data_IF_131810694704
#
_entry.id   IF_131810694704
#
_cell.length_a   1.000
_cell.length_b   1.000
_cell.length_c   1.000
_cell.angle_alpha   90.00
_cell.angle_beta   90.00
_cell.angle_gamma   90.00
#
_symmetry.space_group_name_H-M   'P 1'
#
loop_
_entity.id
_entity.type
_entity.pdbx_description
1 polymer ?
#
# COMPACT_ATOMS: atom_id res chain seq x y z
N UNK A 1 31.99 -33.28 -8.69
CA UNK A 1 30.89 -31.79 -8.60
C UNK A 1 30.73 -30.92 -7.61
N UNK A 2 31.18 -30.02 -7.42
CA UNK A 2 31.34 -29.41 -6.27
C UNK A 2 29.73 -28.63 -6.22
N UNK A 3 29.87 -28.77 -4.87
CA UNK A 3 28.00 -28.17 -4.76
C UNK A 3 27.55 -26.42 -5.25
N UNK A 4 26.48 -25.96 -5.48
CA UNK A 4 26.60 -24.82 -5.80
C UNK A 4 26.71 -24.10 -4.31
N UNK A 5 27.80 -22.97 -4.57
CA UNK A 5 28.06 -21.82 -3.03
C UNK A 5 26.35 -21.49 -3.00
N UNK A 6 26.82 -20.78 -1.44
CA UNK A 6 25.39 -20.24 -0.85
C UNK A 6 25.18 -18.93 -1.75
N UNK A 7 23.78 -19.47 -2.56
CA UNK A 7 23.57 -18.27 -3.51
C UNK A 7 22.91 -16.83 -2.79
N UNK A 8 23.71 -15.87 -3.31
CA UNK A 8 23.53 -14.65 -2.86
C UNK A 8 21.93 -13.68 -3.00
N UNK A 9 21.03 -14.34 -1.47
CA UNK A 9 20.13 -13.77 -0.94
C UNK A 9 20.01 -12.76 -1.69
N UNK A 10 18.78 -11.66 -2.57
CA UNK A 10 18.68 -10.75 -2.80
C UNK A 10 18.96 -9.98 -1.67
N UNK A 11 19.79 -8.91 -1.86
CA UNK A 11 19.73 -8.32 -0.30
C UNK A 11 19.19 -6.98 -0.97
N UNK A 12 18.06 -6.59 -0.63
CA UNK A 12 17.01 -5.43 -0.70
C UNK A 12 17.74 -4.48 -0.15
N UNK A 13 18.28 -3.25 -0.67
CA UNK A 13 18.54 -2.00 -0.11
C UNK A 13 17.33 -1.55 0.61
N UNK A 14 18.05 -0.61 1.57
CA UNK A 14 16.88 -0.01 2.61
C UNK A 14 16.53 0.81 1.56
N UNK A 15 14.96 1.09 1.59
CA UNK A 15 13.88 1.98 0.73
C UNK A 15 14.16 3.35 1.46
N UNK A 16 13.99 4.01 0.22
CA UNK A 16 14.48 5.42 0.72
C UNK A 16 12.84 6.14 0.37
N UNK A 17 11.98 5.09 -0.14
CA UNK A 17 10.82 5.72 0.07
C UNK A 17 9.86 4.27 -0.29
N UNK A 18 9.18 4.57 0.46
CA UNK A 18 7.97 3.42 1.03
C UNK A 18 6.59 4.21 -0.35
N UNK A 19 6.10 3.09 -0.89
CA UNK A 19 4.18 3.60 -1.27
C UNK A 19 3.91 2.89 -0.45
N UNK A 20 2.31 3.65 -0.05
CA UNK A 20 1.22 2.92 0.61
C UNK A 20 -0.27 3.00 -0.07
N UNK A 21 -0.86 1.98 -0.43
CA UNK A 21 -1.75 2.17 -0.67
C UNK A 21 -2.87 2.61 0.33
N UNK A 22 -3.88 3.65 0.36
CA UNK A 22 -4.79 4.38 1.09
C UNK A 22 -6.28 4.11 0.30
N UNK A 23 -7.26 3.41 1.04
CA UNK A 23 -8.72 3.83 0.69
C UNK A 23 -9.93 3.66 1.78
N UNK A 24 -9.30 4.72 2.46
CA UNK A 24 -10.21 4.46 4.20
C UNK A 24 -10.85 3.44 4.46
N UNK A 25 -10.01 2.15 4.21
CA UNK A 25 -10.48 0.44 4.92
C UNK A 25 -9.67 0.98 6.41
N UNK A 26 -10.46 -0.57 7.07
CA UNK A 26 -9.40 -0.47 8.39
C UNK A 26 -8.34 -1.49 7.86
N UNK A 27 -8.02 -1.72 7.03
CA UNK A 27 -7.17 -2.73 6.34
C UNK A 27 -5.58 -1.68 6.07
N UNK A 28 -6.28 -0.85 5.57
CA UNK A 28 -5.38 0.43 4.92
C UNK A 28 -5.05 1.16 6.04
N UNK A 29 -5.64 1.51 7.19
CA UNK A 29 -5.15 2.34 8.43
C UNK A 29 -4.18 1.51 9.07
N UNK A 30 -4.09 0.27 8.87
CA UNK A 30 -3.39 -0.85 9.44
C UNK A 30 -1.98 -0.73 8.50
N UNK A 31 -1.68 -0.77 7.64
CA UNK A 31 -0.44 -0.42 6.15
C UNK A 31 -0.15 0.60 6.38
N UNK A 32 -1.01 2.01 6.71
CA UNK A 32 -0.18 3.53 7.40
C UNK A 32 0.80 3.11 8.51
N UNK A 33 0.17 2.48 9.46
CA UNK A 33 1.26 2.08 10.51
C UNK A 33 2.23 1.62 10.64
N UNK A 34 1.87 0.19 9.89
CA UNK A 34 2.96 -0.28 9.42
C UNK A 34 4.07 -0.07 8.66
N UNK A 35 3.54 1.16 7.65
CA UNK A 35 4.81 1.42 6.67
C UNK A 35 5.37 2.98 7.39
N UNK A 36 4.84 3.80 8.88
CA UNK A 36 5.08 4.52 9.50
C UNK A 36 6.33 3.78 10.51
N UNK A 37 5.98 2.79 10.68
CA UNK A 37 7.62 1.93 11.73
C UNK A 37 8.78 1.86 10.75
N UNK A 38 7.77 1.03 9.69
CA UNK A 38 9.00 0.69 8.73
C UNK A 38 9.99 1.89 8.26
N UNK A 39 8.96 3.14 7.81
CA UNK A 39 10.01 4.05 7.32
C UNK A 39 10.58 4.58 8.40
N UNK A 40 10.23 4.66 9.52
CA UNK A 40 10.89 5.68 10.63
C UNK A 40 12.64 4.66 10.93
N UNK A 41 12.01 3.09 10.47
CA UNK A 41 13.17 2.18 10.92
C UNK A 41 14.45 2.27 9.88
N UNK A 42 13.62 2.66 8.58
CA UNK A 42 14.54 2.89 7.42
C UNK A 42 15.36 4.53 7.51
N UNK A 43 14.69 5.37 8.27
CA UNK A 43 15.02 6.64 7.47
C UNK A 43 14.57 6.69 6.32
N UNK A 44 13.27 6.61 6.03
CA UNK A 44 12.21 6.76 4.73
C UNK A 44 11.36 7.88 4.37
N UNK A 45 11.02 7.98 3.78
CA UNK A 45 9.82 9.29 3.09
C UNK A 45 8.58 7.94 2.73
N UNK A 46 7.29 8.48 3.38
CA UNK A 46 6.14 7.71 2.80
C UNK A 46 5.57 8.50 1.37
N UNK A 47 4.92 8.05 0.46
CA UNK A 47 4.14 8.09 -0.15
C UNK A 47 2.44 7.58 -0.25
N UNK A 48 1.77 8.08 0.61
CA UNK A 48 0.51 7.84 0.65
C UNK A 48 -0.11 7.86 -0.49
N UNK A 49 -0.96 6.57 -0.93
CA UNK A 49 -1.36 6.77 -2.56
C UNK A 49 -2.88 6.49 -2.72
N UNK A 50 -3.76 7.24 -2.87
CA UNK A 50 -5.16 6.93 -3.43
C UNK A 50 -5.67 6.98 -4.89
N UNK A 51 -6.28 5.62 -4.59
CA UNK A 51 -6.29 5.62 -6.52
C UNK A 51 -8.13 5.61 -6.18
N UNK A 52 -8.02 6.88 -7.48
CA UNK A 52 -9.91 7.04 -7.55
C UNK A 52 -10.13 6.34 -8.55
N UNK A 53 -11.12 4.98 -8.35
CA UNK A 53 -11.05 4.26 -9.55
C UNK A 53 -12.89 4.86 -10.08
N UNK A 54 -12.75 4.62 -11.68
CA UNK A 54 -13.56 4.37 -12.37
C UNK A 54 -15.01 3.77 -12.15
N UNK A 55 -14.66 2.40 -11.43
CA UNK A 55 -15.62 1.62 -10.59
C UNK A 55 -14.53 0.41 -10.08
N UNK A 56 -15.74 0.08 -9.00
CA UNK A 56 -15.22 -0.97 -7.82
C UNK A 56 -15.87 -2.05 -8.10
N UNK A 57 -15.21 -3.12 -8.03
CA UNK A 57 -15.74 -4.26 -7.65
C UNK A 57 -16.54 -5.24 -6.31
N UNK A 58 -17.59 -4.62 -6.11
CA UNK A 58 -18.70 -5.18 -5.07
C UNK A 58 -19.03 -6.70 -5.02
N UNK A 59 -18.92 -7.51 -4.07
CA UNK A 59 -19.10 -8.87 -4.31
C UNK A 59 -19.78 -9.29 -6.34
N UNK A 60 -18.85 -8.63 -6.56
CA UNK A 60 -18.35 -9.43 -8.22
C UNK A 60 -19.37 -8.63 -9.51
N UNK A 61 -19.95 -7.67 -8.53
CA UNK A 61 -20.68 -6.72 -9.72
C UNK A 61 -19.86 -5.36 -9.74
N UNK A 62 -19.88 -4.88 -10.74
CA UNK A 62 -19.36 -3.89 -11.24
C UNK A 62 -19.96 -2.28 -10.67
N UNK A 63 -19.74 -1.41 -9.52
CA UNK A 63 -20.44 -0.41 -9.44
C UNK A 63 -19.73 1.35 -9.81
N UNK A 64 -20.14 1.99 -10.33
CA UNK A 64 -19.54 3.60 -10.54
C UNK A 64 -19.14 4.02 -9.18
N UNK A 65 -17.58 4.53 -9.24
CA UNK A 65 -17.06 4.92 -7.85
C UNK A 65 -17.67 6.37 -7.55
N UNK A 66 -18.69 6.16 -6.18
CA UNK A 66 -18.78 7.55 -5.81
C UNK A 66 -17.80 8.13 -4.79
N UNK A 67 -16.45 7.90 -5.13
CA UNK A 67 -15.89 7.95 -4.14
C UNK A 67 -15.50 9.50 -4.34
N UNK A 68 -16.31 10.84 -3.99
CA UNK A 68 -15.91 11.74 -3.67
C UNK A 68 -14.61 12.61 -3.15
N UNK A 69 -13.49 12.52 -3.88
CA UNK A 69 -12.39 13.69 -3.81
C UNK A 69 -12.32 14.08 -2.54
N UNK A 70 -12.87 14.91 -2.17
CA UNK A 70 -13.37 14.99 -0.99
C UNK A 70 -13.57 15.04 0.22
N UNK A 71 -14.08 13.51 0.50
CA UNK A 71 -13.71 12.60 1.82
C UNK A 71 -12.64 12.63 1.98
N UNK A 72 -11.80 11.97 0.65
CA UNK A 72 -10.44 11.71 0.71
C UNK A 72 -9.76 12.32 1.72
N UNK A 73 -9.78 13.96 0.86
CA UNK A 73 -8.73 14.78 1.53
C UNK A 73 -8.96 15.03 3.13
N UNK A 74 -9.88 14.80 3.15
CA UNK A 74 -10.29 15.13 4.59
C UNK A 74 -9.87 14.03 5.30
N UNK A 75 -9.89 12.35 4.90
CA UNK A 75 -9.30 11.45 5.72
C UNK A 75 -7.60 11.73 5.84
N UNK A 76 -7.41 12.59 4.80
CA UNK A 76 -5.41 12.64 4.82
C UNK A 76 -4.92 12.90 6.22
N UNK A 77 -5.85 13.79 6.69
CA UNK A 77 -5.07 13.94 7.51
C UNK A 77 -5.19 13.02 9.01
N UNK A 78 -6.34 12.28 8.91
CA UNK A 78 -6.82 10.90 9.87
C UNK A 78 -5.90 9.74 9.65
N UNK A 79 -5.29 9.54 8.33
CA UNK A 79 -4.42 7.91 7.88
C UNK A 79 -3.07 8.59 7.97
N UNK A 80 -2.81 10.19 8.08
CA UNK A 80 -1.27 10.46 8.25
C UNK A 80 -1.33 10.30 9.65
N UNK A 81 -1.67 9.96 10.53
CA UNK A 81 -1.85 10.12 11.94
C UNK A 81 -0.62 9.64 12.65
N UNK A 82 -0.48 8.41 12.42
CA UNK A 82 0.76 7.28 12.71
C UNK A 82 1.97 7.61 12.31
N UNK A 83 2.02 8.54 10.77
CA UNK A 83 3.06 9.20 10.21
C UNK A 83 3.96 10.41 11.25
N UNK A 84 2.66 11.04 11.44
CA UNK A 84 3.41 12.59 12.00
C UNK A 84 3.53 11.73 13.33
N UNK A 85 3.10 11.24 14.27
CA UNK A 85 3.23 10.55 15.45
C UNK A 85 4.74 10.35 15.31
N UNK A 86 5.52 9.56 14.23
CA UNK A 86 6.52 8.93 14.65
C UNK A 86 7.61 10.25 13.44
N UNK A 87 7.36 11.54 13.19
CA UNK A 87 8.32 12.20 12.71
C UNK A 87 8.52 11.87 11.09
N UNK A 88 7.67 10.89 10.51
CA UNK A 88 8.29 10.01 9.28
C UNK A 88 7.55 11.04 7.89
N UNK A 89 8.73 11.71 7.44
CA UNK A 89 8.02 12.79 6.31
C UNK A 89 7.34 12.08 4.93
N UNK A 90 6.27 12.46 4.80
CA UNK A 90 5.12 11.84 3.96
C UNK A 90 4.33 12.76 2.99
N UNK A 91 4.11 12.39 2.10
CA UNK A 91 2.68 12.90 1.02
C UNK A 91 2.27 12.04 0.24
N UNK A 92 1.18 12.59 -0.24
CA UNK A 92 -0.14 12.02 -0.69
C UNK A 92 0.00 12.14 -2.16
N UNK A 93 -0.41 10.87 -2.84
CA UNK A 93 -0.78 11.19 -4.54
C UNK A 93 -2.27 10.88 -4.23
N UNK A 94 -3.08 11.36 -5.29
CA UNK A 94 -4.37 10.83 -5.84
C UNK A 94 -4.56 11.07 -7.08
N UNK A 95 -4.75 9.84 -7.67
CA UNK A 95 -4.73 9.54 -8.96
C UNK A 95 -6.07 9.16 -9.63
N UNK A 96 -6.17 8.99 -10.95
CA UNK A 96 -7.55 8.53 -11.00
C UNK A 96 -6.85 6.74 -12.04
N UNK A 97 -7.94 6.34 -11.83
CA UNK A 97 -7.53 4.42 -12.34
C UNK A 97 -7.56 3.40 -11.18
N UNK A 98 -7.60 2.29 -12.19
CA UNK A 98 -7.18 0.94 -11.42
C UNK A 98 -6.48 0.69 -10.30
N UNK A 99 -6.68 0.26 -9.18
CA UNK A 99 -5.62 0.87 -7.85
C UNK A 99 -4.23 0.30 -7.69
N UNK A 100 -4.10 -0.95 -8.38
CA UNK A 100 -3.37 -1.77 -8.95
C UNK A 100 -2.45 -1.23 -10.15
N UNK A 101 -2.98 -0.59 -10.96
CA UNK A 101 -1.97 -0.02 -11.44
C UNK A 101 -1.76 1.28 -11.46
N UNK A 102 -2.53 1.99 -10.39
CA UNK A 102 -1.92 3.44 -10.06
C UNK A 102 -0.61 3.51 -8.75
N UNK A 103 -0.83 2.07 -8.30
CA UNK A 103 0.06 1.59 -7.03
C UNK A 103 1.62 1.57 -7.93
N UNK A 104 1.50 0.68 -8.86
CA UNK A 104 2.63 0.43 -9.96
C UNK A 104 3.22 1.60 -10.12
N UNK A 105 2.36 2.00 -10.64
CA UNK A 105 3.15 3.38 -12.00
C UNK A 105 3.70 4.56 -10.55
N UNK A 106 3.03 5.06 -9.37
CA UNK A 106 3.65 5.68 -8.20
C UNK A 106 4.93 4.81 -7.69
N UNK A 107 5.08 3.56 -7.60
CA UNK A 107 6.36 2.64 -7.20
C UNK A 107 7.45 3.12 -8.28
N UNK A 108 7.40 3.14 -9.42
CA UNK A 108 8.04 3.69 -10.65
C UNK A 108 8.35 4.81 -10.41
N UNK A 109 7.53 5.70 -10.86
CA UNK A 109 7.72 7.58 -10.63
C UNK A 109 8.14 7.69 -9.48
N UNK A 110 8.42 7.22 -8.18
CA UNK A 110 8.69 7.64 -7.19
C UNK A 110 10.10 7.03 -6.81
N UNK A 111 10.73 6.12 -7.70
CA UNK A 111 11.56 5.44 -7.29
C UNK A 111 11.38 4.32 -6.22
N UNK A 112 9.99 4.00 -5.59
CA UNK A 112 10.23 3.15 -4.30
C UNK A 112 11.16 1.88 -4.07
N UNK A 113 11.22 1.63 -2.70
CA UNK A 113 12.02 0.88 -2.10
C UNK A 113 11.28 -0.67 -2.32
N UNK A 114 10.04 -0.37 -1.18
CA UNK A 114 9.34 -0.86 -0.76
C UNK A 114 7.59 -0.72 -0.94
N UNK A 115 6.47 -1.42 -1.66
CA UNK A 115 4.81 -0.96 -1.22
C UNK A 115 4.41 -1.64 -0.21
N UNK A 116 3.43 -0.96 0.54
CA UNK A 116 3.03 -1.50 2.22
C UNK A 116 1.18 -1.54 1.43
N UNK A 117 0.79 -2.46 2.03
CA UNK A 117 -0.55 -2.71 1.37
C UNK A 117 -1.58 -3.49 2.73
N UNK A 118 -3.11 -3.23 3.07
CA UNK A 118 -3.33 -3.97 3.88
C UNK A 118 -4.21 -5.32 2.84
N UNK A 119 -4.59 -6.54 3.80
CA UNK A 119 -5.27 -7.62 2.96
C UNK A 119 -5.78 -7.24 2.26
N UNK A 120 -7.12 -6.47 2.77
CA UNK A 120 -8.56 -6.13 2.42
C UNK A 120 -8.69 -5.03 1.97
N UNK A 121 -9.78 -4.45 1.35
CA UNK A 121 -10.31 -2.91 0.98
C UNK A 121 -11.74 -2.98 0.89
N UNK A 122 -11.76 -2.02 0.73
CA UNK A 122 -13.59 -1.65 0.36
C UNK A 122 -14.64 -2.34 -0.15
N UNK A 123 -13.93 -3.26 -0.68
CA UNK A 123 -14.94 -4.58 -1.34
C UNK A 123 -14.64 -5.89 -0.95
N UNK A 124 -13.71 -6.16 -0.61
CA UNK A 124 -13.79 -7.60 -0.57
C UNK A 124 -14.87 -8.24 0.70
N UNK A 125 -15.06 -9.50 0.42
CA UNK A 125 -16.07 -10.08 0.69
C UNK A 125 -15.21 -11.02 1.64
N UNK A 126 -16.14 -12.07 2.77
CA UNK A 126 -15.98 -12.93 3.91
C UNK A 126 -15.42 -14.35 3.07
N UNK A 127 -14.39 -14.99 2.90
CA UNK A 127 -13.86 -15.79 2.93
C UNK A 127 -12.12 -15.73 1.74
N UNK A 128 -12.20 -14.49 1.59
CA UNK A 128 -10.87 -14.18 0.38
C UNK A 128 -9.54 -13.73 1.62
N UNK A 129 -8.51 -14.02 0.91
CA UNK A 129 -7.61 -14.58 1.74
C UNK A 129 -6.57 -13.19 1.07
N UNK A 130 -6.80 -12.85 0.25
CA UNK A 130 -5.99 -10.93 -0.66
C UNK A 130 -7.03 -10.15 -1.22
N UNK A 131 -7.23 -9.36 -0.74
CA UNK A 131 -8.33 -8.20 -1.96
C UNK A 131 -7.30 -8.22 -3.55
N UNK A 132 -8.17 -7.93 -4.25
CA UNK A 132 -7.52 -7.90 -5.60
C UNK A 132 -6.74 -7.17 -5.96
N UNK A 133 -6.15 -5.78 -5.21
CA UNK A 133 -5.17 -4.73 -5.11
C UNK A 133 -3.79 -5.43 -4.34
N UNK A 134 -3.65 -5.95 -3.76
CA UNK A 134 -2.50 -6.67 -2.82
C UNK A 134 -2.67 -8.21 -3.42
N UNK A 135 -3.57 -8.62 -4.04
CA UNK A 135 -2.86 -9.96 -4.99
C UNK A 135 -2.05 -9.23 -6.14
N UNK A 136 -2.61 -8.21 -7.14
CA UNK A 136 -2.15 -7.73 -7.95
C UNK A 136 -0.69 -7.38 -8.00
N UNK A 137 -0.25 -6.24 -6.91
CA UNK A 137 0.93 -5.79 -6.65
C UNK A 137 1.93 -6.73 -6.27
N UNK A 138 1.59 -8.16 -5.50
CA UNK A 138 2.26 -9.05 -4.87
C UNK A 138 2.78 -10.16 -6.48
N UNK A 139 1.82 -10.06 -7.59
CA UNK A 139 2.57 -10.26 -8.75
C UNK A 139 3.45 -9.98 -9.85
N UNK A 140 3.13 -8.64 -9.51
CA UNK A 140 3.76 -7.55 -10.68
C UNK A 140 4.46 -6.32 -10.01
N UNK A 141 4.63 -6.34 -8.90
CA UNK A 141 5.62 -5.12 -8.07
C UNK A 141 7.13 -5.48 -8.81
N UNK A 142 7.73 -4.45 -9.20
CA UNK A 142 8.88 -4.37 -9.20
C UNK A 142 10.19 -4.42 -8.03
N UNK A 143 9.36 -4.31 -6.77
CA UNK A 143 10.06 -3.98 -5.59
C UNK A 143 9.07 -4.85 -4.48
N UNK A 144 9.32 -5.17 -3.33
CA UNK A 144 9.13 -5.93 -2.36
C UNK A 144 7.60 -5.59 -1.99
N UNK A 145 6.81 -6.36 -1.86
CA UNK A 145 5.32 -5.98 -1.48
C UNK A 145 5.39 -6.79 -0.06
N UNK A 146 4.87 -5.56 1.32
CA UNK A 146 4.23 -6.15 2.56
C UNK A 146 2.84 -6.31 2.77
N UNK A 147 2.39 -6.92 2.60
CA UNK A 147 0.92 -7.26 3.02
C UNK A 147 0.37 -7.50 4.09
N UNK A 148 0.10 -6.55 4.85
CA UNK A 148 -0.42 -6.33 6.52
C UNK A 148 -2.00 -6.75 6.65
N UNK A 149 -1.79 -7.97 7.19
CA UNK A 149 -3.00 -8.78 7.70
C UNK A 149 -4.24 -7.73 8.35
N UNK A 150 -5.49 -8.63 8.36
CA UNK A 150 -6.58 -7.60 9.02
C UNK A 150 -7.00 -7.58 10.33
N UNK A 151 -6.10 -8.66 10.89
CA UNK A 151 -6.25 -8.72 12.44
C UNK A 151 -5.03 -8.40 13.05
N UNK A 152 -3.60 -8.22 12.47
CA UNK A 152 -2.25 -7.56 12.68
C UNK A 152 -2.45 -6.56 13.97
N UNK A 153 -1.80 -6.91 14.74
CA UNK A 153 -2.38 -5.69 15.94
C UNK A 153 -1.28 -4.67 15.15
N UNK A 154 -1.37 -3.23 15.58
CA UNK A 154 -0.61 -2.12 14.95
C UNK A 154 0.53 -2.01 16.10
N UNK A 155 1.60 -1.80 15.13
CA UNK A 155 2.53 -1.71 16.27
C UNK A 155 3.34 -0.45 16.71
#
# INVERSE_FOLDING_TARGET
>A
MSAPGPSEAPVFPRPRRLVVGVDGSHDSARAVATAATLAAACGAEVVGVHAVGLMHRIDGEMRPSDQNRERIATDVATWAAPLGERDVPYRTVIEDGPPGLVLLRVVEREEAGLVVLGTRGLGSSEGVVLGSTSHHLVQHSPVPVVVVPHDAALP
#
